data_IF_004676245327
#
_entry.id   IF_004676245327
#
_cell.length_a   1.000
_cell.length_b   1.000
_cell.length_c   1.000
_cell.angle_alpha   90.00
_cell.angle_beta   90.00
_cell.angle_gamma   90.00
#
_symmetry.space_group_name_H-M   'P 1'
#
loop_
_entity.id
_entity.type
_entity.pdbx_description
1 polymer ?
#
# COMPACT_ATOMS: atom_id res chain seq x y z
N UNK A 1 -30.72 35.56 -8.43
CA UNK A 1 -29.55 35.01 -8.57
C UNK A 1 -29.28 33.20 -8.17
N UNK A 2 -28.87 32.32 -9.07
CA UNK A 2 -28.62 31.06 -8.22
C UNK A 2 -26.93 31.19 -8.04
N UNK A 3 -26.81 30.92 -6.51
CA UNK A 3 -25.42 30.96 -6.13
C UNK A 3 -24.99 29.77 -6.33
N UNK A 4 -23.64 29.75 -7.27
CA UNK A 4 -22.91 28.57 -7.50
C UNK A 4 -22.34 27.94 -6.13
N UNK A 5 -22.35 26.59 -5.77
CA UNK A 5 -21.43 26.50 -4.57
C UNK A 5 -20.10 26.48 -4.70
N UNK A 6 -19.39 27.20 -3.52
CA UNK A 6 -17.50 26.94 -4.17
C UNK A 6 -17.30 25.59 -4.71
N UNK A 7 -16.29 25.57 -5.80
CA UNK A 7 -15.63 24.86 -6.03
C UNK A 7 -14.39 24.58 -5.15
N UNK A 8 -15.01 23.03 -4.54
CA UNK A 8 -13.66 22.58 -3.55
C UNK A 8 -12.65 22.05 -4.60
N UNK A 9 -11.19 22.96 -3.61
CA UNK A 9 -10.21 22.64 -4.51
C UNK A 9 -9.77 21.09 -4.61
N UNK A 10 -9.53 20.68 -5.96
CA UNK A 10 -9.28 19.06 -6.33
C UNK A 10 -8.12 18.48 -5.62
N UNK A 11 -8.43 17.18 -4.89
CA UNK A 11 -6.91 16.68 -4.09
C UNK A 11 -6.01 16.87 -5.29
N UNK A 12 -4.62 17.32 -4.25
CA UNK A 12 -3.28 17.40 -5.15
C UNK A 12 -2.92 15.50 -5.30
N UNK A 13 -2.42 15.75 -6.53
CA UNK A 13 -2.15 14.12 -6.94
C UNK A 13 -1.54 13.08 -4.94
N UNK A 14 -0.51 14.45 -4.28
CA UNK A 14 -0.43 13.56 -3.52
C UNK A 14 -1.24 13.43 -2.30
N UNK A 15 -2.24 13.84 -2.03
CA UNK A 15 -3.65 13.53 -1.13
C UNK A 15 -4.08 12.70 -2.00
N UNK A 16 -4.14 12.32 -3.51
CA UNK A 16 -4.75 11.17 -3.78
C UNK A 16 -3.98 10.02 -3.43
N UNK A 17 -2.62 9.89 -3.60
CA UNK A 17 -1.80 8.62 -3.52
C UNK A 17 -1.74 7.99 -2.01
N UNK A 18 -1.78 9.24 -1.20
CA UNK A 18 -2.14 8.98 0.17
C UNK A 18 -3.51 8.16 0.64
N UNK A 19 -4.52 8.73 0.32
CA UNK A 19 -5.64 7.94 0.30
C UNK A 19 -5.84 7.01 -0.18
N UNK A 20 -5.25 6.48 -1.15
CA UNK A 20 -5.23 5.23 -2.03
C UNK A 20 -4.22 4.43 -1.18
N UNK A 21 -3.06 4.67 -0.48
CA UNK A 21 -2.30 3.76 0.40
C UNK A 21 -3.28 3.58 2.05
N UNK A 22 -4.02 4.53 1.96
CA UNK A 22 -4.65 4.13 3.62
C UNK A 22 -6.37 3.19 3.31
N UNK A 23 -6.31 3.47 2.08
CA UNK A 23 -7.72 2.11 1.67
C UNK A 23 -6.60 1.10 1.29
N UNK A 24 -5.66 0.87 1.01
CA UNK A 24 -4.75 -0.10 0.51
C UNK A 24 -4.48 -0.92 2.42
N UNK A 25 -3.93 -0.52 3.14
CA UNK A 25 -4.08 -0.69 4.51
C UNK A 25 -5.67 -1.03 5.53
N UNK A 26 -6.61 -0.19 5.01
CA UNK A 26 -7.79 -0.75 5.41
C UNK A 26 -8.48 -2.05 4.83
N UNK A 27 -8.55 -1.87 3.58
CA UNK A 27 -8.22 -3.46 3.10
C UNK A 27 -7.85 -4.55 3.57
N UNK A 28 -6.09 -4.25 3.82
CA UNK A 28 -5.36 -5.12 4.17
C UNK A 28 -5.95 -5.67 5.65
N UNK A 29 -6.05 -5.09 7.07
CA UNK A 29 -6.75 -5.07 8.67
C UNK A 29 -7.89 -5.78 8.25
N UNK A 30 -9.19 -5.04 6.98
CA UNK A 30 -10.64 -6.12 6.66
C UNK A 30 -10.05 -7.57 6.63
N UNK A 31 -9.35 -7.89 5.92
CA UNK A 31 -8.52 -9.21 5.59
C UNK A 31 -8.95 -9.79 6.68
N UNK A 32 -7.25 -8.90 7.41
CA UNK A 32 -6.99 -9.57 9.01
C UNK A 32 -8.17 -9.92 9.91
N UNK A 33 -8.79 -9.19 10.15
CA UNK A 33 -10.11 -9.17 10.50
C UNK A 33 -11.26 -10.46 10.30
N UNK A 34 -11.49 -10.48 9.08
CA UNK A 34 -12.44 -11.59 8.50
C UNK A 34 -11.61 -12.85 8.63
N UNK A 35 -10.29 -13.16 8.43
CA UNK A 35 -9.38 -14.47 9.03
C UNK A 35 -9.44 -14.42 10.32
N UNK A 36 -9.62 -13.52 11.08
CA UNK A 36 -9.40 -14.09 12.72
C UNK A 36 -11.49 -14.29 13.24
N UNK A 37 -12.17 -13.34 12.69
CA UNK A 37 -13.27 -13.91 12.64
C UNK A 37 -14.08 -15.26 12.10
N UNK A 38 -13.14 -15.76 11.31
CA UNK A 38 -13.42 -16.78 10.18
C UNK A 38 -15.02 -16.53 9.25
N UNK A 39 -15.16 -14.98 8.74
CA UNK A 39 -15.55 -14.76 7.99
C UNK A 39 -14.93 -14.60 6.92
N UNK A 40 -15.66 -16.08 5.99
CA UNK A 40 -15.29 -16.68 4.78
C UNK A 40 -15.41 -15.16 3.10
N UNK A 41 -16.93 -14.60 3.63
CA UNK A 41 -17.16 -13.94 2.45
C UNK A 41 -16.28 -12.29 2.65
N UNK A 42 -16.37 -12.01 3.96
CA UNK A 42 -15.01 -10.79 3.78
C UNK A 42 -13.91 -11.17 3.53
N UNK A 43 -13.07 -12.45 3.93
CA UNK A 43 -11.71 -12.77 3.39
C UNK A 43 -11.65 -12.36 1.96
N UNK A 44 -12.91 -13.21 1.17
CA UNK A 44 -12.96 -13.39 -0.40
C UNK A 44 -13.15 -11.99 -0.69
N UNK A 45 -13.85 -11.09 -0.17
CA UNK A 45 -13.92 -9.68 -0.74
C UNK A 45 -12.71 -8.90 -0.42
N UNK A 46 -11.69 -9.07 0.60
CA UNK A 46 -10.50 -8.10 0.70
C UNK A 46 -9.27 -8.89 -0.35
N UNK A 47 -9.18 -10.28 -0.37
CA UNK A 47 -8.69 -10.75 -1.72
C UNK A 47 -8.48 -10.05 -3.23
N UNK A 48 -9.85 -10.18 -3.15
CA UNK A 48 -10.16 -9.29 -4.66
C UNK A 48 -9.63 -7.69 -4.70
N UNK A 49 -10.18 -7.06 -3.12
CA UNK A 49 -9.96 -5.47 -3.77
C UNK A 49 -8.70 -5.20 -3.15
N UNK A 50 -7.89 -5.56 -2.22
CA UNK A 50 -6.71 -4.88 -2.09
C UNK A 50 -5.78 -5.11 -3.00
N UNK A 51 -5.41 -6.18 -4.09
CA UNK A 51 -5.10 -5.92 -5.28
C UNK A 51 -5.25 -4.68 -5.66
N UNK A 52 -6.37 -4.46 -6.39
CA UNK A 52 -6.95 -3.06 -7.14
C UNK A 52 -6.81 -1.97 -6.30
N UNK A 53 -6.68 -1.62 -5.00
CA UNK A 53 -6.05 -0.36 -4.02
C UNK A 53 -4.54 -0.10 -4.23
N UNK A 54 -3.68 -1.68 -4.13
CA UNK A 54 -2.11 -1.37 -4.41
C UNK A 54 -2.02 -0.70 -5.92
N UNK A 55 -2.55 -1.08 -6.78
CA UNK A 55 -2.75 -0.74 -8.04
C UNK A 55 -3.18 0.55 -8.46
N UNK A 56 -4.31 1.10 -8.18
CA UNK A 56 -4.60 2.14 -8.12
C UNK A 56 -3.57 3.40 -7.13
N UNK A 57 -2.56 2.89 -6.02
CA UNK A 57 -1.96 3.55 -5.03
C UNK A 57 -0.53 3.87 -6.27
N UNK A 58 -0.26 2.67 -7.06
CA UNK A 58 0.58 2.91 -7.79
C UNK A 58 0.36 3.95 -8.99
N UNK A 59 -0.79 4.11 -9.50
CA UNK A 59 -0.92 4.48 -10.87
C UNK A 59 -0.94 6.54 -10.20
N UNK A 60 -0.95 7.14 -9.08
CA UNK A 60 -0.69 7.93 -8.50
C UNK A 60 0.34 8.84 -7.91
N UNK A 61 1.75 7.58 -7.98
CA UNK A 61 3.08 8.09 -7.73
C UNK A 61 3.74 8.20 -8.88
N UNK A 62 4.04 9.32 -8.81
CA UNK A 62 5.35 10.04 -10.04
C UNK A 62 6.62 9.03 -10.38
N UNK A 63 7.37 8.37 -9.61
CA UNK A 63 8.27 7.08 -9.18
C UNK A 63 7.70 6.02 -9.99
N UNK A 64 8.57 5.66 -11.21
CA UNK A 64 8.46 5.10 -11.71
C UNK A 64 8.69 3.21 -11.16
N UNK A 65 9.82 3.54 -9.90
CA UNK A 65 10.19 2.30 -9.00
C UNK A 65 8.69 1.84 -8.16
N UNK A 66 8.60 3.07 -7.14
CA UNK A 66 7.12 2.86 -6.11
C UNK A 66 6.41 2.40 -7.14
N UNK A 67 5.67 2.73 -8.16
CA UNK A 67 4.96 2.09 -8.83
C UNK A 67 4.98 0.78 -9.20
N UNK A 68 5.95 0.54 -9.76
CA UNK A 68 6.23 -0.82 -10.00
C UNK A 68 6.51 -2.09 -8.68
N UNK A 69 6.77 -1.32 -7.57
CA UNK A 69 6.72 -2.08 -6.50
C UNK A 69 5.40 -2.23 -5.89
N UNK A 70 4.53 -1.24 -5.95
CA UNK A 70 3.05 -1.70 -5.62
C UNK A 70 2.72 -2.21 -6.48
N UNK A 71 2.68 -2.57 -7.60
CA UNK A 71 1.83 -3.22 -8.61
C UNK A 71 2.77 -4.61 -8.20
N UNK A 72 3.80 -4.73 -8.15
CA UNK A 72 4.77 -6.12 -7.67
C UNK A 72 4.14 -6.75 -6.63
N UNK A 73 3.33 -6.08 -5.50
CA UNK A 73 2.74 -6.37 -4.17
C UNK A 73 1.70 -6.59 -4.77
N UNK A 74 0.65 -5.99 -5.20
CA UNK A 74 -0.87 -6.66 -5.93
C UNK A 74 -0.64 -7.77 -6.61
N UNK A 75 -0.05 -7.99 -7.37
CA UNK A 75 0.19 -9.83 -8.06
C UNK A 75 0.58 -10.46 -7.30
N UNK A 76 1.64 -10.28 -6.32
CA UNK A 76 1.82 -11.43 -5.04
C UNK A 76 0.52 -11.46 -4.33
N UNK A 77 0.18 -10.54 -3.61
CA UNK A 77 -1.05 -10.58 -2.93
C UNK A 77 -2.05 -11.55 -3.92
N UNK A 78 -2.60 -11.03 -5.04
CA UNK A 78 -3.88 -12.01 -5.74
C UNK A 78 -3.20 -13.26 -6.27
N UNK A 79 -1.65 -13.94 -6.09
CA UNK A 79 -1.30 -15.08 -6.54
C UNK A 79 -1.06 -15.88 -5.70
N UNK A 80 -0.74 -15.53 -4.29
CA UNK A 80 -0.17 -16.36 -3.26
C UNK A 80 -1.70 -17.14 -2.41
N UNK A 81 -1.05 -17.96 -1.94
CA UNK A 81 -1.90 -19.05 -1.55
C UNK A 81 -2.86 -18.21 0.37
N UNK A 82 -3.54 -18.67 0.96
CA UNK A 82 -3.83 -18.09 2.13
C UNK A 82 -2.72 -17.83 2.90
N UNK A 83 -1.84 -19.06 3.25
CA UNK A 83 -0.99 -18.48 4.42
C UNK A 83 0.27 -17.95 3.93
N UNK A 84 0.01 -17.79 2.38
CA UNK A 84 1.18 -16.62 2.06
C UNK A 84 0.76 -15.59 2.27
N UNK A 85 -0.56 -15.00 2.06
CA UNK A 85 -1.74 -13.60 2.46
C UNK A 85 -1.34 -13.51 3.60
N UNK A 86 -1.43 -14.53 5.03
CA UNK A 86 -1.22 -14.47 5.64
C UNK A 86 -0.11 -13.95 6.31
N UNK A 87 0.86 -14.16 5.69
CA UNK A 87 2.39 -13.87 5.86
C UNK A 87 2.81 -12.47 5.75
N UNK A 88 2.00 -12.25 4.52
CA UNK A 88 1.95 -10.63 3.84
C UNK A 88 1.52 -9.69 4.24
N UNK A 89 0.78 -9.65 4.61
CA UNK A 89 -0.38 -8.86 5.20
C UNK A 89 0.58 -7.93 6.99
N UNK A 90 1.14 -8.82 7.50
CA UNK A 90 1.88 -8.12 8.92
C UNK A 90 3.23 -6.76 8.48
N UNK A 91 4.03 -7.34 7.50
CA UNK A 91 4.99 -6.23 6.40
C UNK A 91 4.68 -5.36 5.79
N UNK A 92 3.24 -5.81 4.83
CA UNK A 92 2.61 -4.90 3.94
C UNK A 92 2.20 -3.82 5.07
N UNK A 93 1.53 -4.23 6.04
CA UNK A 93 0.85 -3.10 7.50
C UNK A 93 1.85 -2.28 7.38
N UNK A 94 3.26 -3.22 7.90
CA UNK A 94 4.57 -2.15 8.48
C UNK A 94 4.96 -1.01 7.01
N UNK A 95 4.97 -1.74 5.48
CA UNK A 95 6.04 -0.78 4.62
C UNK A 95 5.06 -0.13 4.31
N UNK A 96 3.53 0.16 4.05
CA UNK A 96 3.06 0.79 3.83
C UNK A 96 2.58 2.29 5.20
N UNK A 97 2.57 2.20 6.11
CA UNK A 97 2.63 2.65 6.71
C UNK A 97 3.79 3.67 7.00
N UNK A 98 4.99 3.24 6.82
CA UNK A 98 6.65 4.22 6.33
C UNK A 98 5.89 5.17 4.92
N UNK A 99 5.11 4.93 4.14
CA UNK A 99 5.40 5.28 2.72
C UNK A 99 3.74 6.40 3.15
N UNK A 100 2.98 5.92 4.02
CA UNK A 100 1.66 6.77 4.09
C UNK A 100 2.09 7.96 5.13
N UNK A 101 2.88 7.85 5.96
CA UNK A 101 3.83 8.75 6.51
C UNK A 101 4.47 9.83 6.20
N UNK A 102 5.45 9.19 4.95
CA UNK A 102 5.93 9.98 3.80
C UNK A 102 5.73 10.84 2.62
N UNK A 103 6.29 12.46 2.05
CA UNK A 103 5.67 13.20 1.02
C UNK A 103 6.28 12.53 0.04
N UNK A 104 6.15 12.22 -0.97
CA UNK A 104 6.19 11.84 -2.32
C UNK A 104 8.05 11.80 -2.49
N UNK A 105 8.18 12.99 -2.48
CA UNK A 105 9.84 13.66 -2.47
C UNK A 105 10.77 13.00 -1.82
N UNK A 106 10.44 11.89 -0.80
CA UNK A 106 11.06 10.67 0.23
C UNK A 106 10.90 9.37 -0.19
N UNK A 107 9.87 9.47 -0.42
CA UNK A 107 9.73 7.57 -1.04
C UNK A 107 10.10 6.81 -2.27
N UNK A 108 10.92 7.57 -2.50
CA UNK A 108 11.83 7.51 -3.90
C UNK A 108 13.12 6.78 -2.73
N UNK A 109 13.25 7.03 -1.76
CA UNK A 109 14.97 6.98 -0.87
C UNK A 109 14.24 5.75 0.25
N UNK A 110 13.21 5.53 0.08
CA UNK A 110 12.84 4.30 1.44
C UNK A 110 12.58 2.76 0.51
N UNK A 111 12.89 2.86 -0.45
CA UNK A 111 13.22 1.44 -1.32
C UNK A 111 13.87 1.24 -1.28
N UNK A 112 15.11 2.25 -1.66
CA UNK A 112 16.53 2.14 -1.74
C UNK A 112 17.25 1.62 -0.19
N UNK A 113 16.72 2.01 0.63
CA UNK A 113 16.84 1.57 2.11
C UNK A 113 16.55 0.08 2.36
N UNK A 114 15.81 -0.72 2.49
CA UNK A 114 15.14 -1.80 2.94
C UNK A 114 16.01 -2.65 2.15
N UNK A 115 16.35 -2.58 0.84
CA UNK A 115 17.11 -3.70 0.35
C UNK A 115 18.75 -4.13 0.61
N UNK A 116 19.13 -2.96 1.41
CA UNK A 116 20.85 -2.87 1.72
C UNK A 116 21.26 -2.97 2.71
N UNK A 117 20.47 -3.00 4.00
CA UNK A 117 20.97 -2.90 5.81
C UNK A 117 21.51 -4.43 6.14
N UNK A 118 21.42 -5.41 5.28
CA UNK A 118 21.49 -6.79 5.46
C UNK A 118 22.98 -6.75 5.05
N UNK A 119 23.60 -6.16 4.24
CA UNK A 119 25.08 -6.40 4.25
C UNK A 119 26.10 -5.54 4.93
N UNK A 120 25.54 -4.97 6.37
CA UNK A 120 26.41 -3.96 7.24
C UNK A 120 26.96 -4.70 8.29
N UNK A 121 27.08 -5.68 8.94
CA UNK A 121 27.66 -6.31 10.06
C UNK A 121 28.72 -7.30 9.28
N UNK A 122 29.82 -6.89 8.47
CA UNK A 122 30.69 -7.70 8.62
C UNK A 122 32.07 -6.53 8.56
N UNK A 123 32.78 -6.36 9.08
CA UNK A 123 33.91 -5.67 8.99
C UNK A 123 33.91 -4.13 8.90
N UNK A 124 33.97 -3.91 10.21
CA UNK A 124 35.16 -2.41 11.03
C UNK A 124 35.88 -3.86 11.82
N UNK A 125 36.82 -3.37 10.93
CA UNK A 125 38.57 -3.41 11.69
C UNK A 125 39.39 -2.13 10.88
#
# INVERSE_FOLDING_TARGET
>A
TQTQPPTQPQPTQDQQWQAALHQAEDGMRAYNAARQAGDAQGEAAAITHIPTLLRAAGDQHPDPQVQADLYERARRFAEASQEERDAMVHPFLQGLGLLVATPFLLAGGVLFGVGKLVQGVGSLL
#
